data_IF_266084753686
#
_entry.id   IF_266084753686
#
_cell.length_a   1.000
_cell.length_b   1.000
_cell.length_c   1.000
_cell.angle_alpha   90.00
_cell.angle_beta   90.00
_cell.angle_gamma   90.00
#
_symmetry.space_group_name_H-M   'P 1'
#
loop_
_entity.id
_entity.type
_entity.pdbx_description
1 polymer ?
#
# COMPACT_ATOMS: atom_id res chain seq x y z
N UNK A 1 -21.33 0.43 -7.88
CA UNK A 1 -21.79 -0.50 -7.30
C UNK A 1 -21.00 -1.00 -6.55
N UNK A 2 -19.95 -1.85 -6.39
CA UNK A 2 -18.78 -2.78 -5.22
C UNK A 2 -18.22 -1.52 -4.94
N UNK A 3 -17.53 -0.25 -5.26
CA UNK A 3 -17.09 0.71 -4.83
C UNK A 3 -17.76 1.37 -3.40
N UNK A 4 -19.52 1.76 -3.90
CA UNK A 4 -20.63 1.60 -2.79
C UNK A 4 -20.23 0.73 -1.49
N UNK A 5 -20.41 -0.20 -1.37
CA UNK A 5 -20.31 -1.09 -0.47
C UNK A 5 -19.19 -0.43 0.56
N UNK A 6 -19.54 0.22 1.56
CA UNK A 6 -18.66 0.44 2.60
C UNK A 6 -17.95 -0.82 3.55
N UNK A 7 -18.33 -1.81 3.49
CA UNK A 7 -18.28 -3.06 4.15
C UNK A 7 -17.65 -3.85 3.23
N UNK A 8 -17.26 -3.28 1.96
CA UNK A 8 -16.12 -4.23 1.45
C UNK A 8 -14.76 -4.45 1.65
N UNK A 9 -14.25 -5.60 1.72
CA UNK A 9 -13.16 -6.08 2.54
C UNK A 9 -12.18 -6.54 1.66
N UNK A 10 -10.78 -6.07 1.09
CA UNK A 10 -10.05 -6.98 0.21
C UNK A 10 -10.06 -8.58 0.40
N UNK A 11 -10.15 -9.14 1.85
CA UNK A 11 -10.56 -10.85 2.33
C UNK A 11 -12.13 -10.49 2.01
N UNK A 12 -12.72 -9.72 1.47
CA UNK A 12 -14.58 -10.50 1.18
C UNK A 12 -14.36 -11.52 0.12
N UNK A 13 -15.08 -12.52 0.84
CA UNK A 13 -15.72 -13.50 -0.13
C UNK A 13 -16.99 -13.06 -1.12
N UNK A 14 -17.13 -13.62 -2.56
CA UNK A 14 -17.54 -13.73 -3.43
C UNK A 14 -19.62 -13.70 -2.71
N UNK A 15 -19.42 -14.78 -1.81
CA UNK A 15 -20.79 -15.34 -1.64
C UNK A 15 -20.97 -14.17 -0.60
N UNK A 16 -20.64 -13.18 -0.06
CA UNK A 16 -21.23 -12.27 0.80
C UNK A 16 -21.38 -11.07 0.37
N UNK A 17 -20.20 -10.80 -0.97
CA UNK A 17 -20.63 -9.57 -1.28
C UNK A 17 -21.49 -9.45 -2.75
N UNK A 18 -22.37 -10.87 -2.85
CA UNK A 18 -22.82 -11.15 -3.91
C UNK A 18 -24.84 -10.88 -3.25
N UNK A 19 -24.47 -11.41 -1.77
CA UNK A 19 -25.66 -10.92 -1.16
C UNK A 19 -25.90 -9.85 -0.90
N UNK A 20 -25.09 -8.76 -0.79
CA UNK A 20 -25.19 -7.47 -0.80
C UNK A 20 -25.72 -6.94 -1.57
N UNK A 21 -25.36 -7.02 -3.30
CA UNK A 21 -25.64 -6.76 -4.42
C UNK A 21 -26.54 -7.33 -5.17
N UNK A 22 -27.25 -8.78 -4.62
CA UNK A 22 -28.42 -9.64 -5.22
C UNK A 22 -29.54 -8.86 -5.58
N UNK A 23 -29.81 -7.68 -4.97
CA UNK A 23 -31.04 -6.58 -4.89
C UNK A 23 -30.83 -5.53 -5.58
N UNK A 24 -29.61 -5.16 -6.14
CA UNK A 24 -28.80 -3.88 -6.79
C UNK A 24 -29.64 -4.08 -8.34
N UNK A 25 -30.26 -3.09 -8.58
CA UNK A 25 -31.04 -3.17 -10.19
C UNK A 25 -29.69 -2.87 -11.25
N UNK A 26 -28.65 -2.15 -11.03
CA UNK A 26 -27.40 -3.04 -11.90
C UNK A 26 -26.78 -4.39 -11.68
N UNK A 27 -27.14 -5.36 -10.39
CA UNK A 27 -26.35 -6.51 -11.06
C UNK A 27 -27.75 -7.25 -11.32
N UNK A 28 -28.65 -7.02 -10.97
CA UNK A 28 -29.63 -7.57 -11.58
C UNK A 28 -29.63 -7.34 -13.32
N UNK A 29 -29.40 -6.37 -13.98
CA UNK A 29 -29.11 -6.10 -15.63
C UNK A 29 -27.74 -6.49 -15.73
N UNK A 30 -27.33 -6.96 -15.19
CA UNK A 30 -25.73 -7.78 -15.32
C UNK A 30 -25.76 -9.58 -15.59
N UNK A 31 -24.99 -9.82 -16.45
CA UNK A 31 -25.16 -10.69 -16.58
C UNK A 31 -24.16 -11.72 -15.88
N UNK A 32 -24.33 -12.43 -14.99
CA UNK A 32 -24.35 -13.07 -13.14
C UNK A 32 -23.03 -13.99 -13.79
N UNK A 33 -23.15 -14.40 -15.10
CA UNK A 33 -22.26 -15.34 -15.24
C UNK A 33 -20.67 -15.75 -15.22
N UNK A 34 -20.30 -14.45 -15.13
CA UNK A 34 -18.79 -13.79 -14.89
C UNK A 34 -18.63 -12.71 -13.49
N UNK A 35 -19.53 -12.82 -12.42
CA UNK A 35 -19.82 -11.86 -11.88
C UNK A 35 -18.77 -12.57 -10.70
N UNK A 36 -18.30 -13.73 -10.28
CA UNK A 36 -17.39 -14.22 -9.75
C UNK A 36 -15.93 -14.23 -9.98
N UNK A 37 -15.91 -14.02 -11.65
CA UNK A 37 -14.34 -13.97 -11.72
C UNK A 37 -14.17 -12.09 -12.01
N UNK A 38 -15.07 -11.56 -12.25
CA UNK A 38 -14.99 -9.75 -12.14
C UNK A 38 -14.42 -9.44 -11.11
N UNK A 39 -15.66 -9.87 -9.80
CA UNK A 39 -15.10 -9.63 -8.29
C UNK A 39 -13.51 -10.28 -7.74
N UNK A 40 -13.52 -11.22 -8.14
CA UNK A 40 -11.11 -11.82 -8.08
C UNK A 40 -10.81 -10.63 -8.71
N UNK A 41 -10.76 -10.08 -10.22
CA UNK A 41 -10.11 -9.56 -10.69
C UNK A 41 -10.09 -7.91 -9.95
N UNK A 42 -11.45 -8.02 -9.10
CA UNK A 42 -12.00 -6.45 -8.96
C UNK A 42 -10.94 -6.10 -7.54
N UNK A 43 -10.94 -7.42 -7.05
CA UNK A 43 -10.57 -7.33 -5.56
C UNK A 43 -8.83 -7.58 -5.69
N UNK A 44 -8.49 -8.29 -6.42
CA UNK A 44 -6.73 -7.88 -6.82
C UNK A 44 -6.35 -7.00 -6.92
N UNK A 45 -6.57 -6.18 -7.94
CA UNK A 45 -6.40 -4.57 -8.66
C UNK A 45 -6.79 -3.95 -7.44
N UNK A 46 -7.73 -3.91 -6.33
CA UNK A 46 -7.82 -3.06 -5.39
C UNK A 46 -6.25 -3.04 -4.32
N UNK A 47 -6.19 -4.02 -4.18
CA UNK A 47 -5.21 -5.00 -3.12
C UNK A 47 -4.06 -4.55 -4.00
N UNK A 48 -3.75 -4.46 -5.12
CA UNK A 48 -2.33 -4.17 -5.90
C UNK A 48 -2.27 -2.36 -5.66
N UNK A 49 -3.70 -1.60 -5.92
CA UNK A 49 -3.78 -0.31 -5.51
C UNK A 49 -3.12 0.08 -4.01
N UNK A 50 -3.93 -0.65 -3.02
CA UNK A 50 -3.50 -0.73 -1.63
C UNK A 50 -2.47 -0.46 -1.79
N UNK A 51 -1.55 -1.76 -2.03
CA UNK A 51 -0.01 -2.06 -2.22
C UNK A 51 0.86 -1.04 -2.29
N UNK A 52 0.73 -0.12 -3.55
CA UNK A 52 1.10 0.78 -4.34
C UNK A 52 0.96 1.84 -3.48
N UNK A 53 -0.28 2.21 -2.80
CA UNK A 53 -0.28 3.50 -2.37
C UNK A 53 0.58 3.04 -0.44
N UNK A 54 0.41 2.01 -0.32
CA UNK A 54 0.84 2.60 1.12
C UNK A 54 2.33 1.87 0.64
N UNK A 55 3.41 2.01 -0.53
CA UNK A 55 5.04 2.06 -0.50
C UNK A 55 4.64 3.28 -1.10
N UNK A 56 4.07 4.39 -1.56
CA UNK A 56 4.32 5.66 -1.56
C UNK A 56 3.62 6.15 -0.44
N UNK A 57 3.05 6.12 0.69
CA UNK A 57 3.28 6.28 1.75
C UNK A 57 4.45 6.00 2.42
N UNK A 58 4.95 4.63 2.23
CA UNK A 58 6.76 4.76 3.12
C UNK A 58 7.60 5.59 2.34
N UNK A 59 7.52 5.88 1.10
CA UNK A 59 8.40 6.87 0.84
C UNK A 59 7.90 8.46 0.79
N UNK A 60 6.80 8.85 1.12
CA UNK A 60 6.65 10.20 2.06
C UNK A 60 7.22 10.24 3.26
N UNK A 61 7.47 9.43 3.95
CA UNK A 61 7.38 9.55 5.58
C UNK A 61 8.86 9.86 5.52
N UNK A 62 9.28 11.17 5.69
CA UNK A 62 10.65 11.77 6.48
C UNK A 62 11.48 10.65 7.62
N UNK A 63 10.57 10.38 8.17
CA UNK A 63 11.03 9.33 9.56
C UNK A 63 11.64 7.73 8.94
N UNK A 64 11.54 7.41 7.46
CA UNK A 64 12.45 6.23 6.97
C UNK A 64 13.36 6.57 6.42
N UNK A 65 14.25 5.83 6.57
CA UNK A 65 15.51 6.58 5.60
C UNK A 65 16.38 5.21 5.55
N UNK A 66 17.12 5.04 4.63
CA UNK A 66 18.05 3.85 4.52
C UNK A 66 18.91 3.10 5.65
N UNK A 67 18.96 3.96 7.11
CA UNK A 67 19.36 3.60 8.52
C UNK A 67 18.36 2.52 8.89
N UNK A 68 16.98 2.90 8.63
CA UNK A 68 15.72 2.22 9.24
C UNK A 68 15.64 0.85 9.33
N UNK A 69 16.29 0.02 8.18
CA UNK A 69 16.22 -1.39 8.33
C UNK A 69 17.12 -2.14 9.57
N UNK A 70 18.87 -1.22 9.39
CA UNK A 70 19.62 -1.38 10.10
C UNK A 70 19.04 -0.97 12.01
N UNK A 71 18.49 0.13 12.14
CA UNK A 71 17.97 0.66 13.48
C UNK A 71 16.86 -0.49 14.08
N UNK A 72 15.99 -0.62 12.94
CA UNK A 72 15.46 -2.11 13.36
C UNK A 72 15.86 -3.48 14.70
N UNK A 73 17.02 -3.45 13.59
CA UNK A 73 17.63 -4.84 13.63
C UNK A 73 18.87 -4.54 15.60
N UNK A 74 18.79 -3.57 15.56
CA UNK A 74 19.70 -2.78 16.92
C UNK A 74 18.02 -2.65 17.56
N UNK A 75 17.32 -1.86 17.16
CA UNK A 75 16.03 -1.54 17.97
C UNK A 75 14.45 -1.93 17.49
N UNK A 76 14.05 -3.53 18.10
CA UNK A 76 12.95 -3.43 18.11
C UNK A 76 12.18 -2.66 17.92
N UNK A 77 12.21 -1.81 18.92
CA UNK A 77 10.97 -0.54 18.79
C UNK A 77 10.82 0.71 17.92
N UNK A 78 11.96 0.31 17.00
CA UNK A 78 12.25 1.43 15.94
C UNK A 78 10.79 0.89 15.00
N UNK A 79 10.24 -0.35 14.92
CA UNK A 79 9.49 -0.65 13.37
C UNK A 79 8.05 -0.28 14.32
N UNK A 80 7.97 -0.20 15.55
CA UNK A 80 6.87 0.17 16.13
C UNK A 80 6.38 1.40 16.13
N UNK A 81 7.33 2.79 16.29
CA UNK A 81 6.85 4.29 16.05
C UNK A 81 7.07 4.36 14.49
N UNK A 82 7.42 2.94 13.23
CA UNK A 82 6.96 3.53 12.09
C UNK A 82 5.31 3.39 12.29
N UNK A 83 4.98 2.66 12.81
CA UNK A 83 4.23 1.62 12.54
C UNK A 83 3.52 2.23 13.05
N UNK A 84 3.25 3.31 14.73
CA UNK A 84 2.91 4.38 15.24
C UNK A 84 2.53 5.61 14.21
N UNK A 85 3.38 6.17 13.46
CA UNK A 85 3.38 6.84 12.67
C UNK A 85 2.38 7.09 11.51
N UNK A 86 2.64 5.79 10.92
CA UNK A 86 1.66 5.36 9.94
C UNK A 86 -0.03 5.11 9.78
N UNK A 87 -0.27 4.65 11.49
CA UNK A 87 -1.35 4.32 11.80
C UNK A 87 -2.52 4.84 11.71
N UNK A 88 -2.60 6.04 11.30
CA UNK A 88 -3.85 6.46 10.94
C UNK A 88 -3.93 7.28 9.76
N UNK A 89 -2.79 6.76 8.75
CA UNK A 89 -3.08 7.14 7.30
C UNK A 89 -4.19 6.66 6.54
N UNK A 90 -4.72 6.57 5.83
CA UNK A 90 -5.61 6.13 5.31
C UNK A 90 -5.43 4.66 4.29
N UNK A 91 -4.21 4.75 4.04
CA UNK A 91 -3.46 3.93 2.90
C UNK A 91 -3.36 2.56 3.65
N UNK A 92 -2.67 3.27 4.92
CA UNK A 92 -1.96 2.17 6.01
C UNK A 92 -3.32 1.72 6.10
N UNK A 93 -4.68 1.65 6.80
CA UNK A 93 -5.94 1.07 7.05
C UNK A 93 -6.49 0.59 6.57
N UNK A 94 -6.33 0.98 5.27
CA UNK A 94 -6.93 -0.50 3.70
C UNK A 94 -6.26 -1.28 3.61
N UNK A 95 -5.06 -1.89 4.90
CA UNK A 95 -4.62 -2.91 5.03
C UNK A 95 -4.91 -3.74 6.21
N UNK A 96 -5.35 -3.10 7.26
CA UNK A 96 -5.79 -2.98 8.69
C UNK A 96 -6.15 -5.03 8.22
N UNK A 97 -6.78 -5.42 7.63
CA UNK A 97 -7.11 -6.79 7.59
C UNK A 97 -6.28 -7.53 6.90
N UNK A 98 -4.97 -7.16 6.20
CA UNK A 98 -3.80 -8.03 5.80
C UNK A 98 -2.55 -8.10 6.92
N UNK A 99 -2.76 -7.68 8.08
CA UNK A 99 -1.26 -7.40 8.78
C UNK A 99 -0.23 -8.24 8.66
N UNK A 100 0.00 -9.28 8.25
CA UNK A 100 0.97 -10.06 7.69
C UNK A 100 1.88 -9.54 6.42
N UNK A 101 0.65 -9.27 5.05
CA UNK A 101 1.29 -8.72 4.16
C UNK A 101 1.46 -7.41 4.04
N UNK A 102 0.70 -6.20 4.96
CA UNK A 102 1.71 -4.89 5.11
C UNK A 102 3.27 -5.31 5.92
N UNK A 103 2.97 -5.70 7.09
CA UNK A 103 4.84 -6.10 7.33
C UNK A 103 5.51 -6.51 6.58
N UNK A 104 4.96 -7.55 5.87
CA UNK A 104 5.86 -7.74 4.52
C UNK A 104 6.12 -6.69 3.52
N UNK A 105 5.54 -5.99 3.43
CA UNK A 105 5.86 -4.61 2.56
C UNK A 105 6.62 -3.69 3.34
N UNK A 106 5.88 -3.43 4.25
CA UNK A 106 6.95 -2.16 5.32
C UNK A 106 8.52 -2.72 4.73
N UNK A 107 8.89 -4.06 5.52
CA UNK A 107 9.93 -4.34 6.13
C UNK A 107 11.32 -4.43 4.05
N UNK A 108 9.92 -5.37 3.29
CA UNK A 108 10.90 -5.20 2.28
C UNK A 108 11.38 -3.86 1.50
N UNK A 109 9.98 -2.54 1.75
CA UNK A 109 10.53 -1.72 1.35
C UNK A 109 11.68 -0.69 2.39
N UNK A 110 12.00 -1.37 3.54
CA UNK A 110 13.15 -0.77 4.18
C UNK A 110 14.40 -1.30 3.78
N UNK A 111 14.72 -2.54 3.55
CA UNK A 111 15.29 -3.48 3.17
C UNK A 111 16.16 -3.16 2.11
N UNK A 112 14.63 -2.67 0.85
CA UNK A 112 15.34 -2.27 -0.69
C UNK A 112 16.27 -0.48 -0.27
N UNK A 113 15.70 0.50 0.67
CA UNK A 113 15.98 1.75 0.85
C UNK A 113 17.07 1.38 1.38
N UNK A 114 17.81 0.25 2.57
CA UNK A 114 19.21 -0.24 2.98
C UNK A 114 19.88 -0.68 1.62
N UNK A 115 19.68 -1.23 1.24
CA UNK A 115 20.29 -1.61 0.08
C UNK A 115 20.43 -0.67 -1.06
N UNK A 116 20.13 0.33 -1.37
CA UNK A 116 20.10 1.55 -2.16
C UNK A 116 20.94 2.40 -1.71
N UNK A 117 20.77 2.71 -0.47
CA UNK A 117 21.80 3.94 0.81
C UNK A 117 21.55 4.87 0.50
N UNK A 118 22.18 5.93 0.92
CA UNK A 118 21.93 7.79 0.81
C UNK A 118 21.40 7.83 -0.58
N UNK A 119 20.95 8.64 -0.86
CA UNK A 119 20.26 9.08 -2.54
C UNK A 119 21.80 9.43 -2.69
N UNK A 120 22.20 10.15 -3.93
CA UNK A 120 23.05 10.42 -3.99
C UNK A 120 22.99 12.19 -4.55
N UNK A 121 24.11 12.51 -3.67
CA UNK A 121 24.13 13.92 -3.74
C UNK A 121 23.75 14.62 -4.72
N UNK A 122 22.85 15.61 -4.72
CA UNK A 122 22.13 16.42 -5.51
C UNK A 122 23.67 17.54 -6.08
N UNK A 123 23.99 16.40 -7.05
CA UNK A 123 25.18 16.85 -8.09
C UNK A 123 24.92 18.28 -8.81
N UNK A 124 25.10 19.51 -7.88
CA UNK A 124 25.25 20.40 -8.55
C UNK A 124 25.92 21.09 -9.47
N UNK A 125 26.10 20.43 -10.74
CA UNK A 125 26.65 20.58 -11.96
C UNK A 125 26.51 21.40 -12.40
N UNK A 126 26.50 22.94 -12.59
CA UNK A 126 26.46 24.07 -12.89
C UNK A 126 27.14 25.24 -12.38
N UNK A 127 28.60 24.95 -12.28
CA UNK A 127 29.11 26.16 -12.15
C UNK A 127 29.91 26.32 -13.34
N UNK A 128 29.03 27.40 -13.98
CA UNK A 128 29.30 28.61 -14.59
C UNK A 128 31.05 28.17 -15.41
N UNK A 129 30.95 28.10 -16.41
CA UNK A 129 32.62 28.79 -17.03
C UNK A 129 32.40 29.92 -17.44
N UNK A 130 32.80 30.81 -16.58
CA UNK A 130 33.35 32.30 -17.08
C UNK A 130 34.71 32.01 -17.07
N UNK A 131 35.03 31.79 -17.90
CA UNK A 131 36.57 32.61 -17.90
C UNK A 131 37.00 32.77 -19.60
N UNK A 132 36.56 34.35 -20.54
CA UNK A 132 37.98 34.33 -20.51
C UNK A 132 38.42 34.50 -22.20
#
# INVERSE_FOLDING_TARGET
>A
MLDEISTLQLTSTWKEIKKLIKEDPRYLKYNSDKGEREFRDYIKDKTMTAKTSLRELLQECKFITHKSSDLIKENPNHLKEIQDILKNDKRYLVLDHMEEERNTIVLGFLEELNKRGPPPPPTASESTRRNK
#
